data_IF_090041575838
#
_entry.id   IF_090041575838
#
_cell.length_a   1.000
_cell.length_b   1.000
_cell.length_c   1.000
_cell.angle_alpha   90.00
_cell.angle_beta   90.00
_cell.angle_gamma   90.00
#
_symmetry.space_group_name_H-M   'P 1'
#
loop_
_entity.id
_entity.type
_entity.pdbx_description
1 polymer ?
#
# COMPACT_ATOMS: atom_id res chain seq x y z
N UNK A 1 12.27 4.67 -30.82
CA UNK A 1 11.41 5.71 -30.07
C UNK A 1 11.91 5.26 -28.87
N UNK A 2 12.75 6.14 -28.26
CA UNK A 2 12.98 6.36 -26.62
C UNK A 2 11.54 6.47 -25.91
N UNK A 3 10.83 5.94 -25.27
CA UNK A 3 10.18 6.10 -24.42
C UNK A 3 11.00 6.29 -23.09
N UNK A 4 11.00 7.02 -22.40
CA UNK A 4 11.28 7.41 -20.59
C UNK A 4 10.11 7.35 -20.12
N UNK A 5 9.47 6.48 -19.43
CA UNK A 5 8.32 6.43 -18.62
C UNK A 5 8.78 6.68 -17.16
N UNK A 6 8.23 8.17 -16.48
CA UNK A 6 8.78 8.59 -15.28
C UNK A 6 7.45 7.48 -14.53
N UNK A 7 8.00 6.88 -13.75
CA UNK A 7 6.58 6.16 -12.98
C UNK A 7 6.67 7.24 -11.59
N UNK A 8 5.82 8.26 -11.57
CA UNK A 8 5.94 9.24 -10.37
C UNK A 8 4.49 8.25 -9.85
N UNK A 9 5.50 8.25 -8.48
CA UNK A 9 4.74 7.38 -7.48
C UNK A 9 3.76 8.84 -6.58
N UNK A 10 2.56 8.80 -6.21
CA UNK A 10 1.74 9.62 -5.43
C UNK A 10 1.76 8.69 -3.87
N UNK A 11 1.94 9.32 -3.15
CA UNK A 11 1.02 9.18 -1.38
C UNK A 11 0.05 10.09 -1.02
N UNK A 12 -0.91 9.46 -0.48
CA UNK A 12 -2.20 10.10 -0.38
C UNK A 12 -2.38 9.18 1.05
N UNK A 13 -2.03 10.59 2.10
CA UNK A 13 -2.60 10.68 3.27
C UNK A 13 -3.62 10.70 3.58
N UNK A 14 -4.93 9.68 3.96
CA UNK A 14 -6.21 10.19 4.23
C UNK A 14 -6.27 9.39 5.96
N UNK A 15 -6.88 10.70 6.67
CA UNK A 15 -7.49 10.32 8.19
C UNK A 15 -8.57 9.55 8.26
N UNK A 16 -9.21 8.52 8.72
CA UNK A 16 -10.06 7.68 8.73
C UNK A 16 -11.34 8.32 8.92
N UNK A 17 -11.55 9.47 9.64
CA UNK A 17 -12.33 10.32 9.68
C UNK A 17 -13.05 11.08 8.25
N UNK A 18 -12.00 10.92 7.34
CA UNK A 18 -11.87 11.76 6.09
C UNK A 18 -12.13 10.58 4.68
N UNK A 19 -11.69 9.26 5.53
CA UNK A 19 -12.48 8.57 4.18
C UNK A 19 -13.57 8.15 3.27
N UNK A 20 -14.72 8.48 4.04
CA UNK A 20 -16.11 8.93 3.20
C UNK A 20 -16.07 10.06 2.12
N UNK A 21 -14.69 10.71 2.37
CA UNK A 21 -14.83 11.53 1.20
C UNK A 21 -14.09 10.95 0.11
N UNK A 22 -12.39 10.40 0.78
CA UNK A 22 -11.34 10.32 0.02
C UNK A 22 -12.00 9.02 -1.20
N UNK A 23 -12.86 8.15 -0.34
CA UNK A 23 -13.67 6.83 -1.30
C UNK A 23 -14.74 7.35 -2.99
N UNK A 24 -14.90 8.71 -2.37
CA UNK A 24 -15.62 9.38 -3.98
C UNK A 24 -14.63 10.08 -4.75
N UNK A 25 -13.41 10.34 -4.65
CA UNK A 25 -12.45 10.81 -5.71
C UNK A 25 -11.97 9.50 -6.19
N UNK A 26 -11.58 9.79 -7.79
CA UNK A 26 -10.88 9.32 -9.02
C UNK A 26 -9.35 8.39 -8.61
N UNK A 27 -8.91 8.80 -7.61
CA UNK A 27 -7.61 7.99 -7.12
C UNK A 27 -7.79 6.83 -6.16
N UNK A 28 -9.25 6.76 -5.69
CA UNK A 28 -9.86 5.84 -4.90
C UNK A 28 -9.77 4.75 -6.23
N UNK A 29 -9.95 4.85 -7.30
CA UNK A 29 -9.94 3.18 -8.20
C UNK A 29 -8.99 2.96 -8.73
N UNK A 30 -7.81 3.15 -8.34
CA UNK A 30 -6.52 3.13 -8.79
C UNK A 30 -6.20 1.62 -8.01
N UNK A 31 -5.36 0.78 -8.74
CA UNK A 31 -4.16 0.01 -8.31
C UNK A 31 -3.03 0.70 -7.21
N UNK A 32 -3.16 0.26 -6.01
CA UNK A 32 -2.83 1.20 -5.04
C UNK A 32 -2.16 -0.20 -4.19
N UNK A 33 -1.36 0.47 -3.44
CA UNK A 33 -0.56 -0.69 -2.30
C UNK A 33 -1.03 0.51 -0.70
N UNK A 34 -1.10 0.52 -0.13
CA UNK A 34 -1.64 0.98 1.01
C UNK A 34 -0.95 0.73 2.20
N UNK A 35 -1.31 1.00 3.80
CA UNK A 35 -0.51 1.29 4.61
C UNK A 35 -1.77 1.68 5.48
N UNK A 36 -2.58 0.73 6.35
CA UNK A 36 -3.40 1.55 7.84
C UNK A 36 -2.00 1.51 8.96
N UNK A 37 -2.76 2.73 9.32
CA UNK A 37 -1.63 3.11 11.08
C UNK A 37 -2.38 3.52 11.48
N UNK A 38 -1.80 3.41 13.24
CA UNK A 38 -2.28 4.13 14.12
C UNK A 38 -1.20 4.17 15.09
N UNK A 39 -1.70 4.80 16.54
CA UNK A 39 -0.48 5.03 17.44
C UNK A 39 -0.17 6.39 17.12
N UNK A 40 0.32 7.19 18.15
CA UNK A 40 0.84 8.18 18.30
C UNK A 40 2.41 7.76 18.03
N UNK A 41 3.19 9.48 17.87
CA UNK A 41 4.66 9.28 17.36
C UNK A 41 5.19 9.03 18.49
N UNK A 42 4.83 8.73 19.75
CA UNK A 42 5.50 8.50 21.20
C UNK A 42 6.08 7.37 21.07
N UNK A 43 5.82 6.32 20.35
CA UNK A 43 6.39 5.28 20.16
C UNK A 43 6.42 3.64 20.71
N UNK A 44 5.19 3.68 21.40
CA UNK A 44 4.55 2.03 22.49
C UNK A 44 3.70 1.46 21.71
N UNK A 45 3.01 1.69 20.85
CA UNK A 45 1.67 1.28 20.47
C UNK A 45 1.78 1.43 18.82
N UNK A 46 2.49 2.02 18.39
CA UNK A 46 2.37 2.00 16.77
C UNK A 46 1.79 0.47 16.09
N UNK A 47 0.89 0.60 15.38
CA UNK A 47 0.47 -0.39 14.68
C UNK A 47 0.11 0.02 13.46
N UNK A 48 0.61 -1.56 12.20
CA UNK A 48 0.46 -1.39 10.73
C UNK A 48 -0.24 -2.13 10.43
N UNK A 49 -0.76 -2.11 9.31
CA UNK A 49 -1.37 -3.03 8.19
C UNK A 49 -0.79 -2.58 6.77
N UNK A 50 -0.02 -3.47 6.16
CA UNK A 50 0.12 -3.42 4.82
C UNK A 50 -0.83 -3.81 3.70
N UNK A 51 -1.42 -3.58 2.63
CA UNK A 51 -1.87 -4.19 2.23
C UNK A 51 -2.42 -3.57 0.33
N UNK A 52 -1.96 -5.00 -0.65
CA UNK A 52 -2.31 -4.07 -1.91
C UNK A 52 -3.64 -4.30 -2.33
N UNK A 53 -3.95 -3.61 -3.70
CA UNK A 53 -5.58 -3.59 -4.27
C UNK A 53 -5.78 -3.72 -5.48
N UNK A 54 -6.22 -3.90 -6.62
CA UNK A 54 -7.24 -3.42 -7.82
C UNK A 54 -7.92 -2.49 -7.69
N UNK A 55 -8.39 -2.32 -6.84
CA UNK A 55 -9.91 -1.08 -6.56
C UNK A 55 -9.62 -0.61 -4.86
N UNK A 56 -9.10 0.48 -5.17
CA UNK A 56 -8.93 0.90 -3.14
C UNK A 56 -10.17 1.47 -2.86
N UNK A 57 -10.99 1.67 -3.05
CA UNK A 57 -11.93 2.47 -3.10
C UNK A 57 -12.48 0.70 -2.51
N UNK A 58 -13.19 -0.30 -3.05
CA UNK A 58 -13.87 -1.42 -2.37
C UNK A 58 -13.16 -2.02 -1.17
N UNK A 59 -11.83 -1.75 -1.22
CA UNK A 59 -10.76 -2.51 0.08
C UNK A 59 -10.65 -1.34 0.97
N UNK A 60 -10.52 -0.06 0.83
CA UNK A 60 -10.64 0.85 2.22
C UNK A 60 -12.21 0.82 2.64
N UNK A 61 -13.34 0.53 1.73
CA UNK A 61 -14.68 0.72 2.62
C UNK A 61 -14.83 -0.34 3.09
N UNK A 62 -14.46 -1.89 2.76
CA UNK A 62 -14.53 -2.95 3.38
C UNK A 62 -13.61 -2.82 4.94
N UNK A 63 -12.25 -2.26 4.80
CA UNK A 63 -11.72 -2.13 6.12
C UNK A 63 -11.73 -1.25 7.26
N UNK A 64 -12.97 0.27 6.77
CA UNK A 64 -13.34 0.50 7.57
C UNK A 64 -14.61 0.05 8.08
N UNK A 65 -15.25 -0.78 7.56
CA UNK A 65 -16.20 -1.85 8.59
C UNK A 65 -15.25 -2.44 9.45
N UNK A 66 -14.78 -3.80 9.04
CA UNK A 66 -14.17 -5.07 9.29
C UNK A 66 -13.32 -4.56 10.27
N UNK A 67 -12.55 -3.57 10.28
CA UNK A 67 -10.98 -3.12 11.27
C UNK A 67 -11.04 -2.21 11.87
N UNK A 68 -10.39 -2.48 13.42
CA UNK A 68 -11.08 -1.08 14.42
C UNK A 68 -9.72 -0.20 14.50
N UNK A 69 -8.90 -0.78 14.28
CA UNK A 69 -7.85 -0.62 15.14
C UNK A 69 -6.97 1.12 14.49
N UNK A 70 -7.34 1.17 13.35
CA UNK A 70 -6.69 2.27 12.71
C UNK A 70 -7.09 3.36 12.59
N UNK A 71 -6.17 4.49 11.98
CA UNK A 71 -6.26 6.04 12.53
C UNK A 71 -6.25 6.86 11.18
N UNK A 72 -5.17 5.95 10.47
CA UNK A 72 -4.54 7.04 8.78
C UNK A 72 -4.60 6.02 8.35
N UNK A 73 -4.52 6.22 6.67
CA UNK A 73 -4.39 5.28 5.63
C UNK A 73 -3.28 6.44 4.79
N UNK A 74 -2.26 5.60 4.20
CA UNK A 74 -1.29 5.70 3.53
C UNK A 74 -1.33 4.99 1.93
N UNK A 75 -1.82 5.63 1.03
CA UNK A 75 -2.25 4.98 0.32
C UNK A 75 -0.82 5.17 -1.19
N UNK A 76 -0.52 4.82 -1.65
CA UNK A 76 0.57 4.37 -3.14
C UNK A 76 0.12 4.95 -4.34
N UNK A 77 -0.33 5.42 -4.98
CA UNK A 77 -0.96 5.03 -6.36
C UNK A 77 0.25 5.67 -7.34
N UNK A 78 -0.30 5.29 -8.91
CA UNK A 78 0.65 6.05 -9.70
C UNK A 78 -0.19 6.75 -10.55
N UNK A 79 0.80 8.36 -10.46
CA UNK A 79 0.12 9.49 -10.87
C UNK A 79 -0.24 9.51 -12.24
N UNK A 80 0.43 8.34 -13.17
CA UNK A 80 0.36 8.00 -14.72
C UNK A 80 -0.78 6.78 -14.63
N UNK A 81 -1.15 6.45 -13.67
CA UNK A 81 -2.17 4.79 -13.41
C UNK A 81 -1.27 3.54 -13.90
N UNK A 82 0.00 3.30 -13.91
CA UNK A 82 0.95 3.10 -14.35
C UNK A 82 1.46 1.48 -13.23
N UNK A 83 0.86 1.54 -12.11
CA UNK A 83 0.80 0.04 -11.59
C UNK A 83 0.27 -0.94 -11.75
N UNK A 84 1.00 -2.24 -12.03
CA UNK A 84 0.27 -3.23 -12.08
C UNK A 84 0.31 -4.04 -11.05
N UNK A 85 -1.45 -4.97 -10.85
CA UNK A 85 -1.21 -5.96 -9.17
C UNK A 85 -0.39 -6.81 -9.14
N UNK A 86 0.56 -7.47 -10.38
CA UNK A 86 1.82 -7.99 -10.01
C UNK A 86 3.10 -7.25 -9.12
N UNK A 87 2.81 -6.41 -9.47
CA UNK A 87 3.81 -5.09 -8.66
C UNK A 87 3.27 -4.35 -7.57
N UNK A 88 1.97 -4.29 -7.60
CA UNK A 88 2.12 -4.26 -6.01
C UNK A 88 1.91 -5.37 -5.15
N UNK A 89 1.53 -6.74 -5.39
CA UNK A 89 1.73 -7.72 -5.07
C UNK A 89 3.12 -7.81 -4.22
N UNK A 90 4.13 -7.77 -5.24
CA UNK A 90 5.93 -7.87 -4.98
C UNK A 90 6.10 -6.47 -3.85
N UNK A 91 5.63 -5.45 -3.85
CA UNK A 91 5.83 -4.00 -2.93
C UNK A 91 4.75 -4.47 -1.38
N UNK A 92 3.74 -5.03 -1.80
CA UNK A 92 3.23 -5.45 -0.42
C UNK A 92 4.25 -6.64 0.00
N UNK A 93 4.65 -7.83 0.06
CA UNK A 93 5.17 -8.85 0.65
C UNK A 93 6.89 -8.01 0.81
N UNK A 94 7.44 -7.27 0.31
CA UNK A 94 8.37 -6.06 0.58
C UNK A 94 8.44 -5.16 1.83
N UNK A 95 7.46 -4.83 1.22
CA UNK A 95 6.66 -3.80 2.60
C UNK A 95 6.66 -4.25 3.87
N UNK A 96 5.96 -5.78 3.80
CA UNK A 96 5.76 -6.77 5.20
C UNK A 96 7.14 -6.45 5.62
N UNK A 97 7.63 -7.11 4.98
CA UNK A 97 9.26 -7.74 5.91
C UNK A 97 9.84 -6.29 6.03
N UNK A 98 10.18 -5.35 5.88
CA UNK A 98 11.13 -4.06 6.08
C UNK A 98 10.15 -3.70 7.44
N UNK A 99 8.91 -3.90 7.20
CA UNK A 99 8.22 -3.31 8.89
C UNK A 99 8.23 -4.61 9.67
N UNK A 100 8.71 -5.47 9.84
CA UNK A 100 8.71 -6.68 10.59
C UNK A 100 10.44 -6.73 10.66
N UNK A 101 11.52 -6.39 9.95
CA UNK A 101 12.67 -5.99 10.32
C UNK A 101 12.54 -4.80 10.91
N UNK A 102 12.16 -3.80 10.78
CA UNK A 102 12.45 -2.57 11.80
C UNK A 102 12.12 -2.61 13.31
N UNK A 103 10.85 -3.63 13.36
CA UNK A 103 10.14 -3.79 14.89
C UNK A 103 9.75 -2.90 15.70
N UNK A 104 9.71 -1.79 14.77
CA UNK A 104 8.80 -0.63 15.35
C UNK A 104 7.56 -0.13 15.54
N UNK A 105 6.65 -1.10 14.61
CA UNK A 105 5.18 -1.45 14.40
C UNK A 105 5.09 -2.72 14.72
N UNK A 106 3.72 -3.38 15.24
CA UNK A 106 3.31 -4.34 15.46
C UNK A 106 2.09 -4.65 14.48
N UNK A 107 3.02 -5.40 13.50
CA UNK A 107 2.32 -6.02 12.13
C UNK A 107 0.86 -6.91 12.62
N UNK A 108 -0.25 -5.65 12.01
CA UNK A 108 -1.76 -6.48 12.47
C UNK A 108 -1.87 -7.56 11.04
N UNK A 109 -0.97 -8.31 9.99
CA UNK A 109 -0.49 -8.71 8.45
C UNK A 109 -0.86 -10.61 9.14
N UNK A 110 -1.80 -10.74 8.99
CA UNK A 110 -2.29 -12.34 9.37
C UNK A 110 -1.86 -13.33 8.51
N UNK A 111 -0.44 -13.03 7.41
CA UNK A 111 0.06 -13.59 6.22
C UNK A 111 1.76 -12.43 6.25
N UNK A 112 2.23 -13.20 5.37
CA UNK A 112 3.61 -12.22 5.20
C UNK A 112 3.19 -11.52 3.62
N UNK A 113 2.09 -11.66 2.54
CA UNK A 113 1.70 -11.00 1.57
C UNK A 113 1.95 -12.41 0.44
N UNK A 114 1.69 -12.28 -0.71
CA UNK A 114 2.01 -13.53 -1.28
C UNK A 114 3.20 -13.79 -2.29
N UNK A 115 4.39 -13.61 -1.86
CA UNK A 115 5.63 -13.46 -2.85
C UNK A 115 5.18 -13.66 -4.27
N UNK A 116 4.86 -13.11 -4.86
CA UNK A 116 4.76 -13.29 -6.81
C UNK A 116 6.12 -14.01 -7.23
N UNK A 117 6.05 -15.32 -7.54
CA UNK A 117 7.16 -15.75 -8.19
C UNK A 117 7.41 -15.06 -10.00
N UNK A 118 7.68 -13.69 -9.96
CA UNK A 118 7.90 -13.64 -11.35
C UNK A 118 8.62 -13.99 -12.21
N UNK A 119 8.87 -14.68 -13.38
CA UNK A 119 9.86 -15.06 -14.13
C UNK A 119 11.08 -14.27 -13.86
N UNK A 120 12.16 -14.30 -13.94
CA UNK A 120 14.03 -13.83 -13.98
C UNK A 120 13.90 -12.33 -14.61
N UNK A 121 13.08 -12.22 -15.68
CA UNK A 121 13.54 -10.52 -16.24
C UNK A 121 12.45 -9.74 -15.53
N UNK A 122 11.50 -9.94 -15.04
CA UNK A 122 10.71 -8.97 -14.53
C UNK A 122 11.24 -8.91 -12.95
N UNK A 123 11.70 -9.66 -12.46
CA UNK A 123 12.77 -9.45 -10.63
C UNK A 123 13.69 -8.23 -11.01
N UNK A 124 14.15 -7.68 -12.23
CA UNK A 124 15.01 -6.50 -12.53
C UNK A 124 14.40 -4.94 -12.74
N UNK A 125 12.88 -5.16 -13.51
CA UNK A 125 12.11 -4.22 -12.84
C UNK A 125 11.92 -4.02 -11.90
N UNK A 126 11.99 -4.83 -10.86
CA UNK A 126 11.25 -4.43 -9.62
C UNK A 126 12.31 -3.30 -8.22
N UNK A 127 13.27 -4.23 -9.02
CA UNK A 127 14.32 -3.67 -8.43
C UNK A 127 15.21 -1.85 -9.26
N UNK A 128 14.25 -1.14 -10.24
CA UNK A 128 14.72 -0.07 -10.39
C UNK A 128 13.53 1.18 -9.61
N UNK A 129 12.83 0.46 -8.79
CA UNK A 129 12.13 1.53 -7.84
C UNK A 129 12.70 2.03 -7.16
N UNK A 130 13.94 1.59 -6.83
CA UNK A 130 14.31 2.25 -5.35
C UNK A 130 15.82 2.89 -5.17
#
# INVERSE_FOLDING_TARGET
MAEITTRILQVIEVPRSLISDFIKMPESRQVAIYFLVAGSDSGDDLQIYVGQTGDLRARLAKHNKDKEFWERALSVISGTNSLTQTQTLFHEWHCIQAVRDAERYSDHNGNSGTRPYPPAPLEADCFEVF
#
